data_IF_293146672630
#
_entry.id   IF_293146672630
#
_cell.length_a   1.000
_cell.length_b   1.000
_cell.length_c   1.000
_cell.angle_alpha   90.00
_cell.angle_beta   90.00
_cell.angle_gamma   90.00
#
_symmetry.space_group_name_H-M   'P 1'
#
loop_
_entity.id
_entity.type
_entity.pdbx_description
1 polymer ?
#
# COMPACT_ATOMS: atom_id res chain seq x y z
N UNK A 1 -6.45 -11.15 -18.41
CA UNK A 1 -4.73 -11.24 -18.03
C UNK A 1 -5.01 -10.73 -16.57
N UNK A 2 -4.47 -11.34 -15.76
CA UNK A 2 -3.91 -10.39 -14.39
C UNK A 2 -2.53 -9.78 -14.57
N UNK A 3 -2.30 -9.04 -13.98
CA UNK A 3 -1.25 -7.94 -13.51
C UNK A 3 -0.36 -8.27 -12.80
N UNK A 4 0.50 -8.08 -12.12
CA UNK A 4 1.73 -8.33 -11.02
C UNK A 4 1.09 -7.27 -10.19
N UNK A 5 -0.03 -6.78 -10.09
CA UNK A 5 -0.12 -5.60 -9.47
C UNK A 5 -1.24 -6.39 -8.27
N UNK A 6 -1.88 -7.40 -8.87
CA UNK A 6 -3.20 -7.62 -8.80
C UNK A 6 -3.12 -7.95 -6.76
N UNK A 7 -2.32 -9.06 -6.37
CA UNK A 7 -2.11 -8.93 -4.95
C UNK A 7 -1.78 -7.58 -4.06
N UNK A 8 -1.52 -6.32 -4.44
CA UNK A 8 -1.09 -5.33 -3.64
C UNK A 8 -2.51 -4.75 -2.85
N UNK A 9 -3.54 -4.69 -3.40
CA UNK A 9 -4.76 -3.76 -2.56
C UNK A 9 -5.23 -4.83 -1.24
N UNK A 10 -5.16 -6.04 -1.55
CA UNK A 10 -5.59 -6.81 -0.43
C UNK A 10 -4.09 -7.39 0.62
N UNK A 11 -3.52 -8.24 -0.04
CA UNK A 11 -2.97 -9.41 1.15
C UNK A 11 -1.44 -8.36 0.61
N UNK A 12 -0.91 -8.33 -0.53
CA UNK A 12 0.29 -7.26 -0.31
C UNK A 12 0.14 -5.90 -0.01
N UNK A 13 -1.22 -5.34 0.40
CA UNK A 13 -1.62 -4.45 0.92
C UNK A 13 -1.27 -4.94 2.66
N UNK A 14 -2.25 -5.60 3.37
CA UNK A 14 -1.65 -6.05 4.46
C UNK A 14 -0.22 -6.31 4.71
N UNK A 15 0.79 -6.86 4.35
CA UNK A 15 2.50 -6.93 4.45
C UNK A 15 3.42 -5.70 4.53
N UNK A 16 2.69 -4.15 3.47
CA UNK A 16 3.13 -3.76 3.07
C UNK A 16 2.97 -2.54 4.62
N UNK A 17 1.84 -2.55 4.98
CA UNK A 17 0.99 -2.42 5.94
C UNK A 17 2.08 -2.99 7.12
N UNK A 18 2.16 -3.86 7.47
CA UNK A 18 2.85 -4.91 8.16
C UNK A 18 4.41 -4.38 8.66
N UNK A 19 5.25 -3.91 7.26
CA UNK A 19 6.39 -3.33 7.22
C UNK A 19 6.40 -2.18 7.54
N UNK A 20 5.58 -0.94 7.37
CA UNK A 20 5.88 -0.06 7.96
C UNK A 20 5.61 0.14 9.29
N UNK A 21 4.27 -0.91 9.77
CA UNK A 21 3.93 -1.04 11.27
C UNK A 21 5.47 -1.53 12.68
N UNK A 22 6.45 -2.40 11.46
CA UNK A 22 7.09 -2.75 12.10
C UNK A 22 8.68 -2.13 12.43
N UNK A 23 8.19 -0.85 10.92
CA UNK A 23 9.33 0.19 10.99
C UNK A 23 9.15 1.42 12.11
N UNK A 24 8.32 1.73 12.46
CA UNK A 24 7.60 2.95 13.14
C UNK A 24 7.91 2.11 14.80
N UNK A 25 6.78 0.84 14.80
CA UNK A 25 6.29 0.22 15.85
C UNK A 25 7.79 -0.31 16.88
N UNK A 26 8.43 -0.33 15.67
CA UNK A 26 10.09 -1.93 16.54
C UNK A 26 10.58 -0.83 17.88
N UNK A 27 10.81 0.65 17.22
CA UNK A 27 11.38 1.50 17.86
C UNK A 27 11.18 1.91 19.80
N UNK A 28 9.82 1.65 19.64
CA UNK A 28 9.50 2.28 20.74
C UNK A 28 9.98 1.06 21.69
N UNK A 29 9.68 -0.47 21.06
CA UNK A 29 9.47 -1.94 21.91
C UNK A 29 10.85 -1.56 22.64
N UNK A 30 12.35 -1.12 21.38
CA UNK A 30 13.76 -1.26 21.98
C UNK A 30 14.12 -0.33 22.25
N UNK A 31 13.64 0.99 22.32
CA UNK A 31 13.51 2.39 22.78
C UNK A 31 15.08 3.31 22.09
N UNK A 32 15.07 2.77 20.82
CA UNK A 32 16.22 3.18 19.74
C UNK A 32 15.84 4.67 19.09
N UNK A 33 14.74 5.16 18.89
CA UNK A 33 14.06 6.63 18.99
C UNK A 33 14.53 7.26 19.78
N UNK A 34 14.40 6.74 20.97
CA UNK A 34 14.95 7.81 22.26
C UNK A 34 16.39 8.08 22.61
N UNK A 35 17.34 6.57 22.20
CA UNK A 35 18.91 6.70 21.69
C UNK A 35 19.09 7.95 20.48
N UNK A 36 18.12 7.72 19.50
CA UNK A 36 18.71 8.41 18.34
C UNK A 36 18.45 9.88 18.27
N UNK A 37 17.05 10.18 19.05
CA UNK A 37 16.81 11.65 19.37
C UNK A 37 17.69 12.37 20.34
N UNK A 38 18.59 11.78 21.56
CA UNK A 38 19.81 12.06 21.99
C UNK A 38 20.92 12.87 21.93
N UNK A 39 20.98 12.35 20.05
CA UNK A 39 21.65 12.63 19.67
C UNK A 39 22.04 13.77 19.27
N UNK A 40 21.09 14.80 18.97
CA UNK A 40 20.53 15.97 18.46
C UNK A 40 19.89 16.08 16.97
N UNK A 41 19.37 14.92 16.36
CA UNK A 41 18.73 15.01 14.89
C UNK A 41 17.34 15.50 15.01
N UNK A 42 16.93 15.81 14.16
CA UNK A 42 15.44 16.94 14.16
C UNK A 42 14.77 15.54 13.96
N UNK A 43 13.50 15.85 14.45
CA UNK A 43 12.44 14.78 15.06
C UNK A 43 11.93 14.81 12.90
N UNK A 44 11.71 15.76 12.13
CA UNK A 44 11.49 15.26 11.18
C UNK A 44 12.23 14.82 10.11
N UNK A 45 13.93 15.10 10.22
CA UNK A 45 14.82 14.29 9.87
C UNK A 45 14.86 13.07 9.52
N UNK A 46 14.74 13.04 10.99
CA UNK A 46 14.69 11.33 11.56
C UNK A 46 12.99 10.26 10.55
N UNK A 47 11.62 11.15 10.81
CA UNK A 47 10.92 10.78 10.12
C UNK A 47 10.97 10.15 8.63
N UNK A 48 11.85 11.48 7.69
CA UNK A 48 12.12 11.89 6.62
C UNK A 48 13.04 10.33 5.91
N UNK A 49 14.14 10.48 6.80
CA UNK A 49 14.86 9.12 6.88
C UNK A 49 14.10 7.80 7.06
N UNK A 50 13.46 7.53 7.95
CA UNK A 50 12.53 6.37 8.51
C UNK A 50 11.72 5.94 6.78
N UNK A 51 10.89 6.91 6.23
CA UNK A 51 10.02 7.27 5.24
C UNK A 51 10.93 6.20 4.00
N UNK A 52 11.79 7.37 3.71
CA UNK A 52 12.62 7.19 2.60
C UNK A 52 13.35 5.80 2.42
N UNK A 53 13.83 4.93 3.87
CA UNK A 53 13.87 4.07 4.11
C UNK A 53 12.75 2.83 3.53
N UNK A 54 11.76 3.07 4.46
CA UNK A 54 10.56 2.55 3.58
C UNK A 54 9.85 2.68 2.14
N UNK A 55 10.65 4.04 1.76
CA UNK A 55 9.94 3.70 -0.31
C UNK A 55 11.01 2.96 -0.78
N UNK A 56 12.39 3.14 -0.26
CA UNK A 56 13.35 2.24 -1.02
C UNK A 56 12.75 0.48 -0.89
N UNK A 57 12.65 0.28 0.35
CA UNK A 57 12.32 -0.96 0.55
C UNK A 57 11.28 -1.65 -0.10
N UNK A 58 9.65 -0.73 -0.09
CA UNK A 58 8.59 -0.70 -0.53
C UNK A 58 9.08 -1.07 -2.24
N UNK A 59 9.63 -0.09 -2.67
CA UNK A 59 10.38 0.13 -4.10
C UNK A 59 10.87 -1.34 -4.66
N UNK A 60 11.76 -1.67 -4.31
CA UNK A 60 12.25 -2.62 -4.12
C UNK A 60 11.44 -4.00 -3.93
N UNK A 61 10.69 -4.37 -3.45
CA UNK A 61 9.56 -5.43 -3.31
C UNK A 61 8.53 -5.10 -4.81
N UNK A 62 7.89 -4.21 -5.29
CA UNK A 62 7.47 -3.75 -6.20
C UNK A 62 7.96 -4.16 -7.48
N UNK A 63 8.99 -3.93 -7.23
CA UNK A 63 10.32 -4.26 -8.52
C UNK A 63 10.69 -5.84 -8.76
N UNK A 64 11.19 -6.32 -7.62
CA UNK A 64 10.97 -7.93 -7.59
C UNK A 64 9.81 -8.38 -7.74
N UNK A 65 8.40 -7.79 -7.76
CA UNK A 65 7.59 -8.43 -8.62
C UNK A 65 7.02 -8.64 -9.35
N UNK A 66 7.30 -7.28 -10.50
CA UNK A 66 7.62 -6.65 -11.61
C UNK A 66 8.97 -7.96 -12.31
N UNK A 67 9.86 -8.07 -11.93
CA UNK A 67 11.26 -8.84 -12.25
C UNK A 67 10.80 -10.76 -12.73
N UNK A 68 10.21 -10.80 -11.53
CA UNK A 68 9.89 -12.45 -10.91
C UNK A 68 8.34 -12.64 -12.23
N UNK A 69 7.21 -11.61 -11.90
CA UNK A 69 6.21 -12.16 -12.41
C UNK A 69 6.78 -11.75 -14.24
N UNK A 70 7.57 -10.80 -14.93
CA UNK A 70 8.04 -10.96 -16.36
C UNK A 70 8.72 -12.11 -16.52
N UNK A 71 9.79 -12.27 -15.58
CA UNK A 71 10.34 -13.75 -16.14
C UNK A 71 9.75 -15.01 -16.31
N UNK A 72 8.73 -15.10 -15.24
CA UNK A 72 8.15 -16.46 -15.45
C UNK A 72 7.06 -16.40 -16.92
N UNK A 73 6.39 -14.68 -16.91
CA UNK A 73 5.36 -14.95 -17.99
C UNK A 73 6.39 -15.45 -19.51
N UNK A 74 7.89 -14.63 -19.25
CA UNK A 74 8.98 -14.76 -20.44
C UNK A 74 9.09 -16.24 -20.59
N UNK A 75 9.07 -17.03 -20.19
CA UNK A 75 9.92 -18.42 -19.57
C UNK A 75 8.73 -19.31 -19.92
N UNK A 76 7.30 -19.17 -19.66
CA UNK A 76 6.13 -19.72 -20.17
C UNK A 76 6.22 -19.10 -21.73
N UNK A 77 6.21 -17.98 -22.12
CA UNK A 77 5.76 -17.99 -23.46
C UNK A 77 6.74 -19.00 -24.18
N UNK A 78 7.85 -18.56 -23.83
CA UNK A 78 9.03 -19.25 -25.11
C UNK A 78 8.75 -20.91 -24.75
N UNK A 79 8.43 -21.42 -23.82
CA UNK A 79 7.97 -23.07 -23.51
C UNK A 79 6.49 -23.17 -24.66
N UNK A 80 5.79 -22.53 -24.78
CA UNK A 80 4.66 -22.60 -25.19
C UNK A 80 4.63 -21.87 -27.09
N UNK A 81 5.96 -22.04 -27.25
CA UNK A 81 6.03 -21.08 -28.31
C UNK A 81 5.25 -20.04 -29.02
N UNK A 82 4.85 -19.06 -28.17
CA UNK A 82 3.57 -17.94 -28.44
C UNK A 82 4.44 -16.52 -28.15
N UNK A 83 3.87 -15.57 -29.17
CA UNK A 83 4.39 -14.29 -29.14
C UNK A 83 4.29 -13.47 -27.98
N UNK A 84 5.96 -13.21 -27.58
CA UNK A 84 6.00 -12.19 -26.33
C UNK A 84 5.31 -11.10 -26.68
N UNK A 85 4.48 -10.70 -26.66
CA UNK A 85 3.86 -9.57 -26.69
C UNK A 85 4.03 -8.45 -25.11
N UNK A 86 5.41 -7.98 -25.24
CA UNK A 86 5.58 -7.05 -24.04
C UNK A 86 5.43 -5.87 -23.83
N UNK A 87 4.66 -5.43 -22.99
CA UNK A 87 4.63 -4.16 -22.88
C UNK A 87 5.80 -2.79 -23.00
N UNK A 88 4.73 -1.84 -23.08
CA UNK A 88 5.79 -0.77 -23.45
C UNK A 88 6.42 -0.14 -22.39
N UNK A 89 7.41 0.71 -22.72
CA UNK A 89 8.34 1.18 -21.45
C UNK A 89 6.87 1.82 -20.32
N UNK A 90 6.44 2.82 -21.07
CA UNK A 90 5.59 3.26 -20.35
C UNK A 90 4.41 2.48 -19.97
N UNK A 91 4.24 1.81 -20.51
CA UNK A 91 3.05 1.01 -19.59
C UNK A 91 3.49 0.59 -17.99
N UNK A 92 4.66 -0.06 -18.53
CA UNK A 92 5.47 -0.71 -17.19
C UNK A 92 5.76 0.47 -15.91
N UNK A 93 6.47 1.64 -16.77
CA UNK A 93 6.62 3.10 -15.57
C UNK A 93 5.06 3.16 -15.48
N UNK A 94 4.27 2.84 -15.59
CA UNK A 94 2.85 3.43 -14.66
C UNK A 94 2.55 2.63 -14.31
N UNK A 95 3.17 1.13 -14.16
CA UNK A 95 2.63 -0.04 -13.61
C UNK A 95 3.48 -0.15 -12.16
N UNK A 96 4.55 0.49 -12.31
CA UNK A 96 5.79 0.80 -11.00
C UNK A 96 5.02 1.48 -10.19
N UNK A 97 5.00 2.86 -10.86
CA UNK A 97 4.65 4.25 -10.36
C UNK A 97 2.99 3.80 -9.52
N UNK A 98 1.92 3.18 -10.06
CA UNK A 98 0.37 2.66 -9.34
C UNK A 98 0.88 1.71 -8.16
N UNK A 99 1.59 0.74 -8.54
CA UNK A 99 1.91 -0.13 -7.32
C UNK A 99 2.89 0.32 -6.40
N UNK A 100 3.76 0.63 -6.67
CA UNK A 100 4.62 2.33 -5.43
C UNK A 100 3.43 2.83 -4.85
N UNK A 101 2.54 3.55 -5.51
CA UNK A 101 1.58 3.94 -4.92
C UNK A 101 0.99 3.98 -3.85
N UNK A 102 0.28 2.72 -4.05
CA UNK A 102 -0.36 1.41 -3.75
C UNK A 102 0.35 1.22 -2.04
N UNK A 103 1.54 0.68 -2.64
CA UNK A 103 2.32 0.33 -1.17
C UNK A 103 2.49 1.29 -0.26
N UNK A 104 3.06 2.33 -0.90
CA UNK A 104 3.63 3.71 -0.14
C UNK A 104 2.35 4.07 1.15
N UNK A 105 0.91 3.73 0.05
CA UNK A 105 -0.09 4.10 1.66
C UNK A 105 -0.20 3.54 2.50
N UNK A 106 0.03 2.05 1.97
CA UNK A 106 -0.19 1.07 3.27
C UNK A 106 0.56 0.95 3.93
N UNK A 107 1.79 1.01 3.65
CA UNK A 107 3.45 1.39 4.25
C UNK A 107 3.12 2.89 5.25
N UNK A 108 2.58 3.81 4.82
CA UNK A 108 2.27 5.06 5.18
C UNK A 108 1.39 4.47 6.43
N UNK A 109 0.24 4.03 6.25
CA UNK A 109 -0.62 3.79 7.19
C UNK A 109 -0.19 3.04 8.28
N UNK A 110 1.16 1.69 8.38
CA UNK A 110 1.78 0.98 9.13
C UNK A 110 2.30 2.18 10.10
N UNK A 111 3.24 2.61 9.41
CA UNK A 111 4.55 3.57 10.07
C UNK A 111 3.18 4.53 11.21
N UNK A 112 2.36 4.98 10.40
CA UNK A 112 1.42 5.68 11.43
C UNK A 112 0.19 5.21 12.50
N UNK A 113 -0.18 4.00 12.32
CA UNK A 113 0.04 3.06 13.18
C UNK A 113 0.32 2.72 14.54
N UNK A 114 1.71 2.30 13.94
CA UNK A 114 2.92 2.11 14.85
C UNK A 114 3.29 3.39 15.89
N UNK A 115 3.10 4.45 15.29
CA UNK A 115 3.65 5.40 16.10
C UNK A 115 2.56 6.01 16.73
N UNK A 116 1.31 5.75 16.22
CA UNK A 116 0.04 6.08 16.99
C UNK A 116 -0.48 5.08 18.40
N UNK A 117 0.25 4.12 18.25
CA UNK A 117 0.11 2.86 19.29
C UNK A 117 1.05 2.41 20.15
N UNK A 118 2.51 3.12 19.37
CA UNK A 118 3.28 3.33 20.06
C UNK A 118 3.68 1.51 20.48
N UNK A 119 3.48 0.75 19.65
CA UNK A 119 3.38 -0.69 19.90
C UNK A 119 3.85 -1.51 18.12
N UNK A 120 4.09 -2.95 18.24
CA UNK A 120 4.16 -3.27 16.90
C UNK A 120 2.83 -4.03 16.70
N UNK A 121 2.60 -5.11 18.03
CA UNK A 121 1.82 -5.78 17.36
C UNK A 121 0.67 -5.79 17.27
N UNK A 122 -0.11 -4.64 17.68
CA UNK A 122 -1.51 -3.85 18.21
C UNK A 122 -1.67 -3.17 16.65
N UNK A 123 -0.87 -2.49 15.98
CA UNK A 123 -0.98 -1.78 14.82
C UNK A 123 -1.21 -2.60 13.83
N UNK A 124 -0.28 -4.06 13.90
CA UNK A 124 -0.39 -5.27 12.69
C UNK A 124 -1.80 -5.82 13.08
N UNK A 125 -2.11 -6.35 14.03
CA UNK A 125 -3.77 -6.96 14.04
C UNK A 125 -4.49 -6.06 13.58
N UNK A 126 -4.68 -4.86 14.06
CA UNK A 126 -5.64 -3.67 13.45
C UNK A 126 -5.61 -3.82 12.23
N UNK A 127 -4.70 -3.51 11.32
CA UNK A 127 -4.23 -3.21 9.97
C UNK A 127 -4.69 -4.22 8.98
N UNK A 128 -4.44 -5.30 10.04
CA UNK A 128 -5.22 -6.76 9.13
C UNK A 128 -6.68 -6.86 9.12
N UNK A 129 -7.48 -7.15 10.60
CA UNK A 129 -8.63 -6.67 10.57
C UNK A 129 -8.86 -5.84 9.80
N UNK A 130 -8.80 -4.85 9.91
CA UNK A 130 -8.99 -3.66 8.56
C UNK A 130 -9.45 -4.22 7.44
N UNK A 131 -7.92 -4.34 6.78
CA UNK A 131 -8.01 -4.95 5.35
C UNK A 131 -8.95 -5.88 5.00
N UNK A 132 -8.23 -7.30 5.96
CA UNK A 132 -8.88 -8.64 5.37
C UNK A 132 -10.48 -8.39 5.79
N UNK A 133 -10.92 -7.72 6.82
CA UNK A 133 -12.40 -8.09 7.02
C UNK A 133 -13.01 -6.58 7.10
N UNK A 134 -12.45 -5.27 7.71
CA UNK A 134 -13.79 -4.72 8.00
C UNK A 134 -14.18 -4.03 6.55
N UNK A 135 -13.01 -3.43 5.80
CA UNK A 135 -13.53 -2.62 4.52
C UNK A 135 -14.05 -4.07 3.69
N UNK A 136 -13.92 -5.20 3.57
CA UNK A 136 -14.72 -6.04 3.19
C UNK A 136 -15.85 -7.07 3.21
N UNK A 137 -16.26 -6.38 4.18
CA UNK A 137 -17.50 -6.29 4.92
C UNK A 137 -18.52 -5.27 4.32
N UNK A 138 -17.79 -3.68 4.38
CA UNK A 138 -18.46 -2.42 3.89
C UNK A 138 -18.88 -2.70 2.40
N UNK A 139 -17.71 -3.23 1.22
CA UNK A 139 -17.46 -3.50 0.32
C UNK A 139 -18.67 -4.39 -0.06
N UNK A 140 -18.76 -5.95 0.34
CA UNK A 140 -19.17 -6.78 -0.38
C UNK A 140 -20.29 -6.62 0.34
N UNK A 141 -20.83 -6.64 1.44
CA UNK A 141 -22.22 -6.71 2.29
C UNK A 141 -22.80 -5.36 2.88
N UNK A 142 -22.42 -4.27 3.35
CA UNK A 142 -22.90 -3.05 3.61
C UNK A 142 -23.19 -2.07 2.58
N UNK A 143 -22.61 -2.00 1.80
CA UNK A 143 -22.69 -1.31 -0.18
C UNK A 143 -23.77 -1.66 -0.85
N UNK A 144 -24.11 -3.07 -1.03
CA UNK A 144 -25.13 -3.63 -1.79
C UNK A 144 -26.54 -3.10 -0.99
N UNK A 145 -26.36 -3.06 0.16
CA UNK A 145 -27.62 -3.23 1.04
C UNK A 145 -27.90 -1.30 1.60
N UNK A 146 -26.98 -0.38 1.52
CA UNK A 146 -27.69 0.71 2.10
C UNK A 146 -26.53 1.88 1.24
N UNK A 147 -27.54 2.49 0.83
CA UNK A 147 -26.63 3.21 -0.48
C UNK A 147 -25.67 4.70 0.25
N UNK A 148 -25.87 4.58 1.48
CA UNK A 148 -24.87 5.65 2.39
C UNK A 148 -23.41 4.56 2.03
N UNK A 149 -22.98 3.56 2.04
CA UNK A 149 -22.14 2.74 2.00
C UNK A 149 -21.52 2.65 0.71
N UNK A 150 -22.82 2.08 -0.12
CA UNK A 150 -22.18 2.49 -1.92
C UNK A 150 -21.66 3.49 -1.53
N UNK A 151 -21.90 4.83 -1.52
CA UNK A 151 -21.43 6.34 -1.93
C UNK A 151 -19.72 6.17 -1.20
N UNK A 152 -19.78 5.87 0.21
CA UNK A 152 -18.78 5.83 0.98
C UNK A 152 -18.03 4.95 1.00
N UNK A 153 -18.00 3.86 0.06
CA UNK A 153 -16.69 2.73 -0.16
C UNK A 153 -15.61 3.23 -1.43
N UNK A 154 -16.59 4.47 -2.14
CA UNK A 154 -16.01 5.15 -3.64
C UNK A 154 -14.77 6.12 -2.69
N UNK A 155 -14.60 6.16 -1.48
CA UNK A 155 -13.28 6.77 -0.72
C UNK A 155 -12.38 5.75 0.38
N UNK A 156 -12.45 4.71 0.14
CA UNK A 156 -11.95 4.21 0.89
C UNK A 156 -10.74 3.31 0.23
N UNK A 157 -9.23 3.58 1.08
CA UNK A 157 -8.14 2.89 0.51
C UNK A 157 -8.15 1.73 -0.24
N UNK A 158 -8.72 0.66 0.22
CA UNK A 158 -8.64 -0.99 -0.62
C UNK A 158 -9.44 -0.52 -2.02
N UNK A 159 -10.24 0.01 -1.77
CA UNK A 159 -11.53 0.21 -3.11
C UNK A 159 -10.42 1.35 -4.45
N UNK A 160 -9.80 1.88 -3.31
CA UNK A 160 -8.99 2.78 -4.51
C UNK A 160 -7.69 2.22 -4.78
N UNK A 161 -7.39 1.35 -4.01
CA UNK A 161 -6.10 0.50 -3.99
C UNK A 161 -6.68 -0.69 -5.62
N UNK A 162 -7.88 -1.32 -4.91
CA UNK A 162 -8.27 -2.65 -6.20
C UNK A 162 -8.56 -1.65 -7.50
N UNK A 163 -9.32 -0.63 -7.50
CA UNK A 163 -10.10 0.11 -8.69
C UNK A 163 -8.50 0.57 -9.63
N UNK A 164 -7.23 0.86 -9.11
CA UNK A 164 -6.08 1.51 -9.82
C UNK A 164 -5.38 0.46 -10.61
N UNK A 165 -5.30 -0.88 -9.58
CA UNK A 165 -5.13 -1.97 -9.91
C UNK A 165 -5.72 -2.29 -11.46
N UNK A 166 -7.23 -2.74 -11.11
CA UNK A 166 -7.92 -2.96 -12.47
C UNK A 166 -7.96 -1.70 -13.76
N UNK A 167 -7.79 -0.35 -13.56
CA UNK A 167 -7.62 0.21 -14.48
C UNK A 167 -6.24 0.27 -15.62
N UNK A 168 -5.06 -0.13 -14.32
CA UNK A 168 -3.68 -0.50 -14.99
C UNK A 168 -3.36 -1.97 -15.39
N UNK A 169 -4.60 -2.57 -14.97
CA UNK A 169 -5.16 -4.23 -16.01
C UNK A 169 -5.08 -3.70 -17.49
N UNK A 170 -6.03 -2.93 -17.56
CA UNK A 170 -6.59 -2.85 -19.35
C UNK A 170 -7.97 -3.12 -19.12
N UNK A 171 -8.48 -2.90 -20.79
CA UNK A 171 -10.19 -3.37 -20.70
C UNK A 171 -10.32 -4.50 -20.95
N UNK A 172 -9.69 -5.22 -21.24
CA UNK A 172 -9.70 -6.59 -21.99
C UNK A 172 -9.09 -7.89 -20.82
N UNK A 173 -8.81 -7.24 -19.68
CA UNK A 173 -8.30 -7.87 -18.27
C UNK A 173 -9.66 -8.24 -17.21
N UNK A 174 -9.57 -9.69 -17.06
CA UNK A 174 -10.60 -10.47 -16.74
C UNK A 174 -10.08 -9.54 -14.53
N UNK A 175 -11.39 -9.37 -14.18
CA UNK A 175 -10.42 -9.02 -12.59
C UNK A 175 -11.04 -9.93 -11.82
N UNK A 176 -10.71 -11.22 -11.04
CA UNK A 176 -10.79 -12.21 -10.44
C UNK A 176 -9.84 -12.76 -9.08
N UNK A 177 -8.90 -11.69 -8.87
CA UNK A 177 -8.08 -11.17 -8.13
C UNK A 177 -9.41 -10.78 -6.73
N UNK A 178 -9.20 -11.24 -5.85
CA UNK A 178 -10.00 -10.61 -4.53
C UNK A 178 -9.21 -9.30 -4.17
N UNK A 179 -10.34 -8.19 -4.04
CA UNK A 179 -9.84 -6.66 -3.36
C UNK A 179 -9.34 -6.19 -4.46
N UNK A 180 -9.37 -6.32 -5.95
CA UNK A 180 -9.33 -6.10 -7.31
C UNK A 180 -10.96 -5.83 -8.03
N UNK A 181 -11.20 -4.28 -7.82
CA UNK A 181 -12.39 -4.29 -8.58
C UNK A 181 -12.46 -2.43 -8.81
N UNK A 182 -13.34 -2.62 -10.48
CA UNK A 182 -13.09 -1.33 -11.02
C UNK A 182 -14.17 -0.34 -10.11
N UNK A 183 -14.61 -0.57 -9.09
CA UNK A 183 -15.47 0.20 -8.43
C UNK A 183 -15.36 2.12 -8.96
N UNK A 184 -14.38 2.49 -9.01
CA UNK A 184 -13.78 3.93 -9.22
C UNK A 184 -13.17 4.18 -10.29
N UNK A 185 -12.72 5.14 -10.87
CA UNK A 185 -12.02 5.37 -12.29
C UNK A 185 -10.48 5.29 -11.66
N UNK A 186 -9.60 4.97 -12.65
CA UNK A 186 -8.25 4.94 -12.00
C UNK A 186 -7.71 5.92 -11.79
N UNK A 187 -7.98 7.15 -12.75
CA UNK A 187 -7.42 9.19 -12.09
C UNK A 187 -7.71 9.20 -10.70
N UNK A 188 -9.55 8.65 -10.25
CA UNK A 188 -10.06 9.20 -8.96
C UNK A 188 -9.13 8.41 -7.73
N UNK A 189 -9.10 7.17 -8.52
CA UNK A 189 -7.94 5.74 -7.27
C UNK A 189 -6.29 6.60 -7.41
N UNK A 190 -6.03 6.73 -7.77
CA UNK A 190 -4.75 7.65 -7.80
C UNK A 190 -4.79 8.89 -6.93
N UNK A 191 -5.75 9.92 -6.65
CA UNK A 191 -5.87 11.10 -5.98
C UNK A 191 -6.05 10.81 -5.04
N UNK A 192 -6.95 9.68 -4.55
CA UNK A 192 -7.94 9.52 -3.14
C UNK A 192 -6.18 8.63 -2.07
N UNK A 193 -5.35 7.71 -3.53
CA UNK A 193 -4.42 7.22 -2.30
C UNK A 193 -3.27 8.04 -2.59
N UNK A 194 -3.06 9.25 -2.90
CA UNK A 194 -2.10 10.07 -2.92
C UNK A 194 -2.75 11.29 -1.49
N UNK A 195 -3.60 11.67 -1.55
CA UNK A 195 -4.75 11.88 0.10
C UNK A 195 -4.38 11.43 0.79
N UNK A 196 -4.61 10.03 1.08
CA UNK A 196 -4.23 9.19 2.37
C UNK A 196 -3.00 9.04 2.79
N UNK A 197 -1.66 8.90 1.43
CA UNK A 197 -0.20 9.00 1.63
C UNK A 197 0.03 10.56 2.61
N UNK A 198 -0.75 11.00 1.99
CA UNK A 198 -0.03 12.42 2.28
C UNK A 198 -0.69 12.32 4.06
N UNK A 199 -1.68 12.67 3.83
CA UNK A 199 -2.85 12.35 5.04
C UNK A 199 -1.85 11.82 6.31
N UNK A 200 -1.58 10.45 5.85
CA UNK A 200 -0.84 9.55 7.09
C UNK A 200 0.25 9.86 7.22
N UNK A 201 1.08 10.48 6.17
CA UNK A 201 2.82 11.39 6.75
C UNK A 201 2.44 12.59 7.61
N UNK A 202 1.68 12.97 7.26
CA UNK A 202 1.25 14.16 8.06
C UNK A 202 0.85 14.18 9.35
N UNK A 203 0.17 13.30 9.43
CA UNK A 203 -0.32 12.87 11.46
C UNK A 203 0.80 12.10 11.59
N UNK A 204 1.39 11.34 11.21
CA UNK A 204 2.75 10.43 11.87
C UNK A 204 3.81 11.84 12.30
N UNK A 205 4.25 13.04 11.27
CA UNK A 205 4.59 13.60 11.63
C UNK A 205 4.17 14.67 13.02
N UNK A 206 3.13 14.88 12.84
CA UNK A 206 2.12 15.97 13.96
C UNK A 206 2.31 15.07 15.08
N UNK A 207 1.86 13.79 15.48
CA UNK A 207 2.38 12.96 16.81
C UNK A 207 3.53 13.06 16.74
N UNK A 208 4.91 12.75 16.03
CA UNK A 208 5.96 12.60 16.41
C UNK A 208 6.76 14.08 16.90
N UNK A 209 6.00 15.54 16.12
CA UNK A 209 5.93 16.93 16.94
C UNK A 209 5.30 17.06 18.20
N UNK A 210 4.53 16.55 18.44
CA UNK A 210 3.62 17.11 19.80
C UNK A 210 3.95 15.73 20.69
N UNK A 211 4.35 14.32 21.10
CA UNK A 211 4.46 13.70 21.83
C UNK A 211 5.93 14.10 22.13
N UNK A 212 6.26 13.77 23.54
CA UNK A 212 7.45 13.56 24.22
C UNK A 212 7.81 12.38 23.82
N UNK A 213 9.15 12.09 23.80
CA UNK A 213 9.78 10.34 23.56
C UNK A 213 10.30 10.33 24.98
N UNK A 214 9.71 9.47 25.62
CA UNK A 214 10.06 9.17 27.07
C UNK A 214 10.86 8.13 27.41
#
# INVERSE_FOLDING_TARGET
MENSLSGLPLFGGALLLTLGALLAGSEYGWGTLKTLLGQGPRRTQVLAAQLLALLVVLAGAVLVSFLVTGCVSGLIAAGESAPADWPSAGRLARGLGGGLLIAATWGALGVLLGTALRSTALPIGLGLVWVLAVENLVVNVAAPLLGFFDAAQAALPGVNAGSLVAALAGEQATLRTPGVAAIVDGTQAAWVLGGFLLLFTALTGLLLARRDVV
#
